data_IF_642599458199
#
_entry.id   IF_642599458199
#
_cell.length_a   1.000
_cell.length_b   1.000
_cell.length_c   1.000
_cell.angle_alpha   90.00
_cell.angle_beta   90.00
_cell.angle_gamma   90.00
#
_symmetry.space_group_name_H-M   'P 1'
#
loop_
_entity.id
_entity.type
_entity.pdbx_description
1 polymer ?
#
# COMPACT_ATOMS: atom_id res chain seq x y z
N UNK A 1 19.20 -10.60 14.82
CA UNK A 1 17.80 -10.43 14.95
C UNK A 1 17.12 -9.46 13.74
N UNK A 2 18.01 -7.98 14.40
CA UNK A 2 17.51 -6.65 13.44
C UNK A 2 17.92 -7.26 12.14
N UNK A 3 19.04 -7.17 11.62
CA UNK A 3 19.57 -7.61 10.45
C UNK A 3 18.27 -8.37 9.58
N UNK A 4 17.83 -9.64 10.21
CA UNK A 4 17.38 -10.76 9.75
C UNK A 4 15.71 -9.77 9.58
N UNK A 5 15.12 -9.23 10.71
CA UNK A 5 14.43 -8.18 10.03
C UNK A 5 14.17 -7.46 9.40
N UNK A 6 15.27 -6.46 9.17
CA UNK A 6 15.45 -5.32 7.65
C UNK A 6 15.40 -5.89 6.83
N UNK A 7 16.42 -7.60 6.44
CA UNK A 7 16.13 -8.10 5.18
C UNK A 7 14.37 -8.95 4.85
N UNK A 8 13.83 -9.33 5.90
CA UNK A 8 12.66 -9.51 5.85
C UNK A 8 11.58 -7.87 5.20
N UNK A 9 12.07 -6.80 5.67
CA UNK A 9 11.61 -5.59 5.38
C UNK A 9 12.01 -5.52 3.78
N UNK A 10 13.00 -5.49 3.28
CA UNK A 10 13.22 -5.04 2.39
C UNK A 10 13.22 -5.62 1.10
N UNK A 11 12.75 -7.43 1.42
CA UNK A 11 12.44 -7.88 0.38
C UNK A 11 10.87 -8.02 0.65
N UNK A 12 9.94 -7.45 1.57
CA UNK A 12 8.33 -6.98 1.02
C UNK A 12 8.41 -5.65 0.73
N UNK A 13 9.46 -4.71 0.97
CA UNK A 13 9.25 -3.51 -0.17
C UNK A 13 9.90 -3.50 -1.27
N UNK A 14 10.68 -4.27 -1.63
CA UNK A 14 11.54 -4.86 -2.92
C UNK A 14 10.15 -5.69 -3.83
N UNK A 15 9.73 -6.23 -3.18
CA UNK A 15 8.39 -6.84 -3.86
C UNK A 15 7.01 -6.12 -4.13
N UNK A 16 6.61 -4.93 -3.43
CA UNK A 16 5.72 -4.16 -3.46
C UNK A 16 6.15 -3.28 -5.10
N UNK A 17 7.72 -2.35 -4.65
CA UNK A 17 7.68 -1.80 -5.85
C UNK A 17 7.94 -2.39 -6.96
N UNK A 18 8.24 -3.79 -7.12
CA UNK A 18 8.35 -4.58 -8.33
C UNK A 18 6.69 -4.25 -8.90
N UNK A 19 5.82 -4.68 -7.83
CA UNK A 19 4.29 -4.84 -8.57
C UNK A 19 3.22 -3.77 -9.09
N UNK A 20 3.91 -2.20 -8.16
CA UNK A 20 3.89 -1.13 -8.68
C UNK A 20 4.00 -0.95 -10.17
N UNK A 21 5.66 -1.30 -10.11
CA UNK A 21 6.77 -0.78 -11.65
C UNK A 21 6.06 -0.96 -12.76
N UNK A 22 5.17 -2.66 -12.29
CA UNK A 22 4.59 -3.09 -13.70
C UNK A 22 3.43 -2.80 -13.46
N UNK A 23 2.34 -2.38 -12.68
CA UNK A 23 1.36 -1.21 -12.87
C UNK A 23 1.46 -0.02 -14.11
N UNK A 24 2.46 0.74 -13.30
CA UNK A 24 2.74 1.50 -14.29
C UNK A 24 3.37 1.38 -15.56
N UNK A 25 4.25 0.15 -15.83
CA UNK A 25 4.25 -0.67 -17.53
C UNK A 25 2.83 -0.53 -18.17
N UNK A 26 2.11 -1.53 -17.68
CA UNK A 26 0.91 -1.70 -18.07
C UNK A 26 -0.07 -0.75 -18.26
N UNK A 27 0.39 0.65 -18.02
CA UNK A 27 -0.76 1.47 -18.04
C UNK A 27 -1.97 1.88 -16.95
N UNK A 28 -1.95 0.66 -15.62
CA UNK A 28 -2.83 0.92 -15.02
C UNK A 28 -3.19 1.89 -13.79
N UNK A 29 -1.72 2.42 -13.58
CA UNK A 29 -1.72 3.48 -12.90
C UNK A 29 -1.27 4.94 -13.91
N UNK A 30 -1.32 5.26 -14.32
CA UNK A 30 -0.81 6.42 -15.70
C UNK A 30 -0.45 7.73 -14.93
N UNK A 31 -1.09 7.92 -13.62
CA UNK A 31 -0.22 9.72 -13.36
C UNK A 31 0.71 9.69 -12.25
N UNK A 32 1.30 7.67 -11.81
CA UNK A 32 2.30 7.77 -11.18
C UNK A 32 3.45 7.27 -12.24
N UNK A 33 4.56 8.17 -11.60
CA UNK A 33 6.00 7.99 -12.53
C UNK A 33 7.21 7.64 -10.93
N UNK A 34 6.78 7.53 -10.30
CA UNK A 34 7.89 6.99 -8.54
C UNK A 34 6.82 5.81 -8.41
N UNK A 35 7.14 3.93 -8.55
CA UNK A 35 7.01 3.52 -7.35
C UNK A 35 7.51 3.18 -6.26
N UNK A 36 8.75 3.62 -6.27
CA UNK A 36 9.25 3.80 -4.62
C UNK A 36 8.63 4.83 -3.96
N UNK A 37 8.06 6.04 -4.40
CA UNK A 37 7.13 6.95 -3.26
C UNK A 37 5.95 6.19 -3.41
N UNK A 38 5.01 5.21 -4.42
CA UNK A 38 3.56 4.55 -3.80
C UNK A 38 4.09 3.60 -2.75
N UNK A 39 5.07 3.12 -2.89
CA UNK A 39 5.34 1.78 -1.89
C UNK A 39 5.84 2.21 -0.41
N UNK A 40 6.53 3.68 -0.49
CA UNK A 40 6.79 4.39 0.79
C UNK A 40 5.10 4.89 1.78
N UNK A 41 4.58 5.01 0.76
CA UNK A 41 3.24 5.36 1.61
C UNK A 41 1.92 4.11 1.45
N UNK A 42 2.04 3.54 0.98
CA UNK A 42 1.33 1.89 1.39
C UNK A 42 2.06 2.14 2.56
N UNK A 43 3.44 1.61 2.75
CA UNK A 43 3.59 0.88 3.87
C UNK A 43 3.71 1.81 5.18
N UNK A 44 3.80 3.10 5.18
CA UNK A 44 4.14 3.85 5.90
C UNK A 44 2.29 4.09 6.29
N UNK A 45 1.09 3.48 5.75
CA UNK A 45 -0.29 4.13 6.02
C UNK A 45 -0.64 2.52 7.09
N UNK A 46 0.06 1.22 6.53
CA UNK A 46 -0.18 -0.16 7.28
C UNK A 46 0.69 0.10 8.07
N UNK A 47 1.66 0.33 8.26
CA UNK A 47 2.77 0.24 9.63
C UNK A 47 1.97 1.33 10.75
N UNK A 48 1.65 2.15 10.52
CA UNK A 48 0.81 2.67 11.25
C UNK A 48 -0.66 2.26 11.96
N UNK A 49 -1.09 2.01 10.76
CA UNK A 49 -2.43 1.15 10.97
C UNK A 49 -2.20 -0.15 12.07
N UNK A 50 -1.18 -1.08 11.49
CA UNK A 50 -0.70 -2.01 12.71
C UNK A 50 -0.43 -1.78 13.86
N UNK A 51 0.38 -0.46 13.91
CA UNK A 51 0.86 0.12 15.84
C UNK A 51 -0.35 0.59 16.01
N UNK A 52 -1.78 1.23 15.80
CA UNK A 52 -2.51 1.61 16.33
C UNK A 52 -3.56 0.80 16.61
N UNK A 53 -4.13 -0.23 15.65
CA UNK A 53 -4.23 -1.68 15.83
C UNK A 53 -4.01 -2.47 16.87
N UNK A 54 -2.63 -2.68 17.15
CA UNK A 54 -2.38 -3.64 18.55
C UNK A 54 -2.47 -2.80 19.58
N UNK A 55 -2.21 -1.24 20.21
CA UNK A 55 -2.65 -0.33 20.82
C UNK A 55 -3.88 -0.45 21.76
N UNK A 56 -4.93 -0.82 20.82
CA UNK A 56 -6.56 -0.58 20.99
C UNK A 56 -7.21 -1.61 20.98
N UNK A 57 -6.32 -2.79 20.19
CA UNK A 57 -6.86 -4.19 20.36
C UNK A 57 -8.19 -3.53 19.14
N UNK A 58 -8.21 -2.99 17.88
CA UNK A 58 -9.52 -2.42 17.17
C UNK A 58 -8.85 -2.78 15.80
N UNK A 59 -9.47 -3.13 14.69
CA UNK A 59 -9.49 -3.10 13.25
C UNK A 59 -10.39 -1.84 12.45
N UNK A 60 -10.34 -0.73 13.24
CA UNK A 60 -10.67 0.28 12.34
C UNK A 60 -9.65 1.30 11.68
N UNK A 61 -8.60 1.39 12.51
CA UNK A 61 -7.19 1.35 11.40
C UNK A 61 -6.90 1.11 10.43
N UNK A 62 -7.53 -0.35 10.33
CA UNK A 62 -6.71 -1.11 8.88
C UNK A 62 -7.82 -0.20 7.85
N UNK A 63 -9.40 -0.10 8.42
CA UNK A 63 -10.75 0.56 7.41
C UNK A 63 -10.28 2.06 6.85
N UNK A 64 -9.14 2.87 7.86
CA UNK A 64 -8.67 3.93 7.33
C UNK A 64 -7.17 3.88 6.60
N UNK A 65 -6.73 3.21 6.91
CA UNK A 65 -5.68 3.36 5.90
C UNK A 65 -5.63 2.33 4.48
N UNK A 66 -7.09 1.77 4.35
CA UNK A 66 -7.56 0.65 2.98
C UNK A 66 -8.36 1.64 2.56
N UNK A 67 -8.86 2.89 3.39
CA UNK A 67 -9.86 4.32 2.55
C UNK A 67 -8.53 4.69 2.13
N UNK A 68 -7.79 5.49 2.59
CA UNK A 68 -6.67 6.34 2.13
C UNK A 68 -5.44 5.49 0.75
N UNK A 69 -5.38 4.07 1.18
CA UNK A 69 -4.86 3.61 0.01
C UNK A 69 -5.43 3.53 -1.64
N UNK A 70 -7.18 3.40 -1.64
CA UNK A 70 -8.17 3.14 -2.35
C UNK A 70 -8.41 5.15 -3.00
N UNK A 71 -7.99 5.74 -2.00
CA UNK A 71 -8.43 7.24 -2.40
C UNK A 71 -6.93 7.44 -3.41
N UNK A 72 -5.78 7.24 -2.79
CA UNK A 72 -4.78 7.07 -3.18
C UNK A 72 -4.69 6.88 -4.84
N UNK A 73 -4.73 5.24 -4.78
CA UNK A 73 -4.70 4.93 -6.35
C UNK A 73 -6.01 5.34 -7.12
N UNK A 74 -6.98 5.98 -7.00
CA UNK A 74 -7.78 6.48 -7.72
C UNK A 74 -6.98 8.10 -8.21
N UNK A 75 -6.45 8.54 -7.20
CA UNK A 75 -6.19 9.59 -7.64
C UNK A 75 -4.90 9.27 -8.56
N UNK A 76 -3.87 8.52 -8.80
CA UNK A 76 -3.25 7.80 -9.11
C UNK A 76 -3.93 7.54 -10.55
N UNK A 77 -5.25 7.47 -10.73
CA UNK A 77 -5.43 6.65 -12.27
C UNK A 77 -6.56 5.63 -12.26
N UNK A 78 -5.97 4.97 -10.88
CA UNK A 78 -6.48 3.77 -11.11
C UNK A 78 -8.15 3.00 -11.05
N UNK A 79 -8.55 1.71 -11.56
CA UNK A 79 -9.84 1.09 -12.70
C UNK A 79 -10.56 2.00 -11.43
N UNK A 80 -11.83 2.74 -10.90
CA UNK A 80 -12.71 2.10 -10.23
C UNK A 80 -13.09 1.16 -10.28
N UNK A 81 -13.59 0.00 -11.18
CA UNK A 81 -14.38 -1.31 -10.83
C UNK A 81 -13.15 -2.15 -10.11
N UNK A 82 -11.93 -2.00 -10.50
CA UNK A 82 -10.49 -2.67 -9.74
C UNK A 82 -10.60 -2.48 -7.86
N UNK A 83 -10.83 -0.91 -8.24
CA UNK A 83 -10.91 -0.46 -6.79
C UNK A 83 -11.85 -0.56 -5.80
N UNK A 84 -12.93 -1.01 -6.05
CA UNK A 84 -14.23 -1.47 -5.56
C UNK A 84 -14.08 -2.85 -4.91
N UNK A 85 -13.18 -4.05 -5.19
CA UNK A 85 -12.74 -5.18 -4.66
C UNK A 85 -11.69 -4.47 -3.29
N UNK A 86 -10.90 -3.66 -3.24
CA UNK A 86 -10.15 -3.47 -2.58
C UNK A 86 -11.23 -3.09 -1.14
N UNK A 87 -12.06 -2.58 -1.41
CA UNK A 87 -13.24 -2.44 -0.08
C UNK A 87 -14.44 -3.54 -0.02
N UNK A 88 -13.97 -4.77 -0.54
CA UNK A 88 -15.46 -5.95 0.13
C UNK A 88 -14.91 -6.19 1.11
N UNK A 89 -15.59 -6.19 2.05
CA UNK A 89 -15.27 -7.31 3.64
C UNK A 89 -15.06 -8.33 3.23
#
# INVERSE_FOLDING_TARGET
>A
MRDAITEAMDLWRSYLEHQIARAIADGALPRLDDATQLGFELEALLSHANAQSTLHDSSEPYRRAERAIVERLRALGGDPHVLEFVRAP
#
